data_IF_128275765095
#
_entry.id   IF_128275765095
#
_cell.length_a   1.000
_cell.length_b   1.000
_cell.length_c   1.000
_cell.angle_alpha   90.00
_cell.angle_beta   90.00
_cell.angle_gamma   90.00
#
_symmetry.space_group_name_H-M   'P 1'
#
loop_
_entity.id
_entity.type
_entity.pdbx_description
1 polymer ?
#
# COMPACT_ATOMS: atom_id res chain seq x y z
N UNK A 1 7.56 -12.03 37.83
CA UNK A 1 8.14 -11.23 36.47
C UNK A 1 6.73 -11.09 35.59
N UNK A 2 6.37 -9.83 35.46
CA UNK A 2 5.67 -9.24 34.96
C UNK A 2 5.73 -9.08 32.90
N UNK A 3 6.89 -9.66 32.51
CA UNK A 3 7.24 -9.11 31.12
C UNK A 3 6.83 -9.33 29.63
N UNK A 4 5.93 -8.78 28.84
CA UNK A 4 5.43 -9.36 27.76
C UNK A 4 6.41 -10.40 27.68
N UNK A 5 6.49 -11.49 27.69
CA UNK A 5 7.41 -12.86 27.13
C UNK A 5 7.78 -12.34 26.07
N UNK A 6 8.63 -12.00 25.02
CA UNK A 6 8.79 -12.44 23.82
C UNK A 6 8.76 -14.03 23.72
N UNK A 7 8.28 -14.47 23.44
CA UNK A 7 8.22 -16.13 22.94
C UNK A 7 9.03 -16.40 21.85
N UNK A 8 10.40 -16.54 21.84
CA UNK A 8 11.40 -16.83 21.33
C UNK A 8 10.58 -18.27 20.24
N UNK A 9 9.60 -17.62 19.48
CA UNK A 9 9.18 -18.43 18.70
C UNK A 9 9.66 -18.18 17.10
N UNK A 10 10.36 -19.30 16.63
CA UNK A 10 11.54 -19.49 15.53
C UNK A 10 12.66 -18.25 16.29
N UNK A 11 13.97 -18.27 16.33
CA UNK A 11 14.95 -17.46 16.10
C UNK A 11 14.85 -16.20 14.72
N UNK A 12 13.37 -15.55 14.95
CA UNK A 12 13.31 -14.38 14.13
C UNK A 12 13.91 -13.23 14.81
N UNK A 13 14.68 -13.10 15.98
CA UNK A 13 15.20 -12.15 16.19
C UNK A 13 16.65 -11.67 15.57
N UNK A 14 16.58 -12.27 14.85
CA UNK A 14 18.26 -11.81 14.18
C UNK A 14 17.75 -11.80 12.38
N UNK A 15 17.72 -10.87 11.95
CA UNK A 15 17.82 -11.01 9.79
C UNK A 15 18.58 -12.28 9.45
N UNK A 16 18.15 -12.57 8.15
CA UNK A 16 18.63 -13.83 7.69
C UNK A 16 19.56 -13.10 6.32
N UNK A 17 21.05 -13.49 6.51
CA UNK A 17 21.62 -12.95 4.73
C UNK A 17 22.23 -14.48 4.65
N UNK A 18 22.34 -15.59 5.33
CA UNK A 18 23.02 -16.88 4.23
C UNK A 18 21.66 -18.10 4.51
N UNK A 19 22.82 -19.10 3.83
CA UNK A 19 21.61 -20.32 3.43
C UNK A 19 21.25 -21.21 4.72
N UNK A 20 22.06 -20.97 5.69
CA UNK A 20 21.80 -21.64 7.20
C UNK A 20 20.66 -21.24 7.57
N UNK A 21 20.45 -20.18 7.67
CA UNK A 21 18.94 -19.26 8.34
C UNK A 21 17.88 -19.76 7.45
N UNK A 22 18.10 -20.46 6.35
CA UNK A 22 16.86 -20.97 5.33
C UNK A 22 15.83 -21.64 6.03
N UNK A 23 16.49 -22.50 6.70
CA UNK A 23 15.78 -23.62 7.53
C UNK A 23 14.85 -23.30 8.92
N UNK A 24 15.15 -21.75 9.36
CA UNK A 24 14.36 -20.67 10.50
C UNK A 24 13.27 -20.57 9.50
N UNK A 25 13.01 -20.28 8.35
CA UNK A 25 11.78 -19.68 7.60
C UNK A 25 10.74 -20.70 7.41
N UNK A 26 11.54 -21.84 7.30
CA UNK A 26 11.15 -24.07 6.90
C UNK A 26 9.63 -23.97 7.81
N UNK A 27 10.07 -23.02 9.39
CA UNK A 27 9.73 -23.70 10.63
C UNK A 27 8.10 -22.89 10.39
N UNK A 28 8.24 -22.08 9.97
CA UNK A 28 6.87 -21.15 9.73
C UNK A 28 6.06 -21.56 8.55
N UNK A 29 4.56 -22.13 8.88
CA UNK A 29 3.77 -22.60 8.14
C UNK A 29 2.72 -21.45 7.75
N UNK A 30 2.24 -21.57 6.27
CA UNK A 30 1.29 -20.81 5.39
C UNK A 30 0.32 -20.36 6.45
N UNK A 31 0.01 -19.08 6.39
CA UNK A 31 -1.34 -18.86 6.79
C UNK A 31 -2.71 -19.37 6.68
N UNK A 32 -3.51 -19.85 6.87
CA UNK A 32 -4.93 -20.53 6.43
C UNK A 32 -5.48 -19.07 5.49
N UNK A 33 -6.25 -19.08 4.75
CA UNK A 33 -7.26 -18.52 3.91
C UNK A 33 -6.51 -17.32 3.05
N UNK A 34 -5.25 -17.23 3.12
CA UNK A 34 -4.37 -16.18 2.16
C UNK A 34 -5.06 -16.86 0.99
N UNK A 35 -4.77 -15.57 -0.08
CA UNK A 35 -4.78 -15.87 -1.64
C UNK A 35 -3.61 -15.03 -2.06
N UNK A 36 -3.37 -15.60 -2.98
CA UNK A 36 -2.49 -15.19 -4.17
C UNK A 36 -2.84 -13.40 -4.41
N UNK A 37 -2.40 -12.57 -4.43
CA UNK A 37 -2.41 -11.14 -4.99
C UNK A 37 -2.82 -10.47 -6.55
N UNK A 38 -4.27 -9.77 -6.70
CA UNK A 38 -3.89 -9.60 -8.12
C UNK A 38 -4.08 -8.41 -8.23
N UNK A 39 -4.17 -7.21 -9.49
CA UNK A 39 -4.28 -6.16 -9.64
C UNK A 39 -3.91 -5.20 -8.56
N UNK A 40 -2.91 -5.54 -7.78
CA UNK A 40 -1.96 -4.33 -6.79
C UNK A 40 -1.95 -3.25 -7.64
N UNK A 41 -1.62 -3.05 -8.56
CA UNK A 41 -1.25 -1.88 -9.61
C UNK A 41 -2.09 -0.59 -10.08
N UNK A 42 -3.53 -1.72 -10.12
CA UNK A 42 -4.78 -1.15 -11.19
C UNK A 42 -5.31 0.21 -10.09
N UNK A 43 -5.52 0.92 -10.47
CA UNK A 43 -5.34 2.58 -9.58
C UNK A 43 -7.30 2.41 -9.75
N UNK A 44 -7.67 1.48 -10.19
CA UNK A 44 -9.69 1.16 -10.86
C UNK A 44 -9.87 0.54 -9.67
N UNK A 45 -9.18 -0.37 -8.86
CA UNK A 45 -9.40 -0.92 -8.08
C UNK A 45 -9.22 -0.85 -6.24
N UNK A 46 -8.61 1.08 -6.33
CA UNK A 46 -9.02 2.24 -5.67
C UNK A 46 -9.95 2.52 -4.89
N UNK A 47 -10.69 1.98 -3.56
CA UNK A 47 -11.93 2.80 -3.65
C UNK A 47 -12.34 2.27 -2.00
N UNK A 48 -13.85 3.16 -2.02
CA UNK A 48 -13.71 2.94 -0.61
C UNK A 48 -15.18 1.79 -0.09
N UNK A 49 -15.25 0.81 -1.09
CA UNK A 49 -16.70 -0.34 -0.76
C UNK A 49 -16.28 -0.67 0.53
N UNK A 50 -15.32 -1.11 1.30
CA UNK A 50 -15.44 -1.33 2.57
C UNK A 50 -15.28 -0.64 3.77
N UNK A 51 -15.80 0.46 3.88
CA UNK A 51 -15.78 1.30 4.24
C UNK A 51 -17.71 1.96 4.35
N UNK A 52 -18.52 1.25 3.76
CA UNK A 52 -19.93 2.01 3.27
C UNK A 52 -20.97 1.68 4.86
N UNK A 53 -20.18 2.06 6.00
CA UNK A 53 -20.85 2.49 6.83
C UNK A 53 -21.71 3.30 6.95
N UNK A 54 -23.31 3.69 6.85
CA UNK A 54 -23.67 5.03 6.85
C UNK A 54 -23.29 6.31 8.21
N UNK A 55 -22.83 6.05 9.06
CA UNK A 55 -22.11 6.95 9.77
C UNK A 55 -20.01 6.78 10.02
N UNK A 56 -20.04 6.61 8.61
CA UNK A 56 -18.69 5.67 8.41
C UNK A 56 -17.96 8.35 8.91
N UNK A 57 -17.04 8.11 9.65
CA UNK A 57 -15.72 9.24 10.02
C UNK A 57 -15.13 9.73 8.88
N UNK A 58 -14.51 8.11 8.39
CA UNK A 58 -13.36 7.75 7.27
C UNK A 58 -13.81 8.84 5.61
N UNK A 59 -14.48 9.06 5.73
CA UNK A 59 -15.12 9.86 4.38
C UNK A 59 -13.92 10.42 3.30
N UNK A 60 -13.79 10.25 2.33
CA UNK A 60 -12.00 10.64 1.10
C UNK A 60 -11.29 9.66 1.51
N UNK A 61 -10.98 8.74 2.17
CA UNK A 61 -10.43 7.87 1.80
C UNK A 61 -10.60 6.56 0.84
N UNK A 62 -9.26 5.93 0.25
CA UNK A 62 -9.41 4.80 -0.58
C UNK A 62 -8.60 4.22 -0.34
N UNK A 63 -8.78 3.07 -0.35
CA UNK A 63 -8.34 1.50 0.49
C UNK A 63 -7.19 1.21 -0.58
N UNK A 64 -6.12 1.19 -0.22
CA UNK A 64 -5.50 0.25 -1.01
C UNK A 64 -5.49 -1.33 -1.75
N UNK A 65 -5.73 -1.26 -2.88
CA UNK A 65 -5.97 -3.08 -3.15
C UNK A 65 -5.36 -3.78 -2.40
N UNK A 66 -3.94 -3.36 -2.16
CA UNK A 66 -2.81 -4.35 -1.02
C UNK A 66 -3.49 -4.37 0.48
N UNK A 67 -3.97 -3.56 0.84
CA UNK A 67 -4.55 -3.44 2.31
C UNK A 67 -5.89 -4.26 2.04
N UNK A 68 -6.66 -4.35 1.26
CA UNK A 68 -8.01 -5.00 0.95
C UNK A 68 -7.47 -6.37 0.78
N UNK A 69 -6.59 -6.91 0.08
CA UNK A 69 -6.04 -8.05 0.08
C UNK A 69 -4.66 -8.63 0.99
N UNK A 70 -4.46 -7.82 2.56
CA UNK A 70 -3.60 -8.08 2.90
C UNK A 70 -4.08 -9.12 3.47
N UNK A 71 -3.43 -10.48 3.39
CA UNK A 71 -3.13 -11.27 4.43
C UNK A 71 -2.97 -11.35 5.64
N UNK A 72 -3.84 -12.29 6.55
CA UNK A 72 -3.73 -12.16 8.09
C UNK A 72 -4.60 -13.86 8.19
N UNK A 73 -3.78 -14.60 9.27
CA UNK A 73 -4.90 -15.75 9.56
C UNK A 73 -5.95 -15.96 10.20
N UNK A 74 -6.83 -16.89 8.91
CA UNK A 74 -8.42 -16.67 8.93
C UNK A 74 -8.77 -17.16 10.76
N UNK A 75 -7.58 -17.94 11.16
CA UNK A 75 -8.12 -18.33 12.61
C UNK A 75 -8.13 -17.06 13.78
N UNK A 76 -6.81 -16.23 13.12
CA UNK A 76 -7.03 -14.63 13.95
C UNK A 76 -8.08 -14.43 13.66
N UNK A 77 -8.38 -14.09 12.89
CA UNK A 77 -10.14 -13.39 11.87
C UNK A 77 -10.84 -13.93 12.67
N UNK A 78 -11.28 -15.26 12.37
CA UNK A 78 -12.46 -16.26 12.86
C UNK A 78 -13.15 -15.64 14.26
N UNK A 79 -13.95 -17.23 14.46
CA UNK A 79 -14.25 -16.80 15.99
C UNK A 79 -13.70 -17.49 17.08
N UNK A 80 -12.76 -18.17 16.19
CA UNK A 80 -11.85 -19.21 17.36
C UNK A 80 -11.33 -18.25 18.26
N UNK A 81 -11.39 -18.89 18.69
CA UNK A 81 -10.51 -18.23 20.76
C UNK A 81 -8.97 -18.95 20.53
N UNK A 82 -8.34 -18.36 20.66
CA UNK A 82 -6.29 -18.47 20.53
C UNK A 82 -6.41 -18.78 21.88
N UNK A 83 -5.70 -19.50 22.96
CA UNK A 83 -5.86 -20.57 24.18
C UNK A 83 -4.96 -19.71 24.91
N UNK A 84 -4.00 -18.74 24.03
CA UNK A 84 -2.52 -18.08 24.78
C UNK A 84 -2.32 -17.34 23.67
N UNK A 85 -1.17 -16.30 24.35
CA UNK A 85 -0.42 -15.35 23.59
C UNK A 85 0.87 -15.96 22.31
N UNK A 86 1.05 -16.99 22.88
CA UNK A 86 2.12 -18.20 22.06
C UNK A 86 1.35 -18.23 20.85
N UNK A 87 -0.11 -19.17 20.66
CA UNK A 87 -0.50 -18.99 19.84
C UNK A 87 -0.76 -18.08 18.90
N UNK A 88 -1.37 -17.18 19.30
CA UNK A 88 -2.01 -15.68 18.80
C UNK A 88 -0.15 -15.69 18.07
N UNK A 89 0.69 -15.04 18.41
CA UNK A 89 2.00 -14.61 17.83
C UNK A 89 2.27 -15.71 16.66
N UNK A 90 2.18 -17.13 17.01
CA UNK A 90 2.32 -17.80 16.23
C UNK A 90 1.64 -18.11 14.93
N UNK A 91 0.25 -17.16 14.90
CA UNK A 91 -0.41 -17.06 13.86
C UNK A 91 -0.46 -16.00 12.95
N UNK A 92 0.19 -14.85 13.73
CA UNK A 92 0.47 -13.36 13.24
C UNK A 92 1.40 -13.71 12.35
N UNK A 93 2.75 -14.59 12.47
CA UNK A 93 3.81 -14.72 11.97
C UNK A 93 3.40 -15.53 10.92
N UNK A 94 2.91 -16.36 10.98
CA UNK A 94 2.03 -17.41 9.74
C UNK A 94 1.48 -16.30 8.67
N UNK A 95 0.56 -14.99 9.15
CA UNK A 95 0.00 -14.37 8.29
C UNK A 95 1.15 -13.33 7.83
N UNK A 96 2.00 -13.10 7.98
CA UNK A 96 3.55 -12.02 8.06
C UNK A 96 3.70 -12.75 6.69
N UNK A 97 4.07 -13.79 7.10
CA UNK A 97 4.87 -14.82 6.19
C UNK A 97 4.19 -15.01 4.85
N UNK A 98 2.64 -15.52 5.07
CA UNK A 98 2.35 -15.30 4.11
C UNK A 98 1.92 -14.01 2.91
N UNK A 99 1.88 -12.94 3.71
CA UNK A 99 1.78 -12.05 2.92
C UNK A 99 2.97 -11.51 1.63
N UNK A 100 4.59 -11.54 2.87
CA UNK A 100 5.67 -11.32 1.78
C UNK A 100 6.03 -12.39 1.06
N UNK A 101 4.97 -13.71 1.06
CA UNK A 101 5.33 -14.60 0.38
C UNK A 101 4.44 -14.47 -1.36
N UNK A 102 3.09 -13.83 -1.26
CA UNK A 102 2.27 -13.17 -2.10
C UNK A 102 2.82 -12.35 -2.79
N UNK A 103 3.03 -11.31 -2.10
CA UNK A 103 3.88 -10.09 -2.41
C UNK A 103 5.43 -10.33 -3.50
N UNK A 104 5.62 -10.73 -2.94
CA UNK A 104 6.76 -11.55 -3.85
C UNK A 104 6.81 -11.96 -4.80
N UNK A 105 5.56 -13.35 -5.32
CA UNK A 105 5.12 -13.74 -6.21
C UNK A 105 4.58 -12.53 -7.39
N UNK A 106 3.59 -12.05 -6.71
CA UNK A 106 2.83 -10.93 -7.65
C UNK A 106 3.68 -9.87 -8.19
N UNK A 107 4.89 -9.12 -7.72
CA UNK A 107 6.02 -8.58 -7.92
C UNK A 107 6.95 -9.40 -9.11
N UNK A 108 6.94 -10.72 -9.30
CA UNK A 108 7.77 -11.41 -9.51
C UNK A 108 7.35 -11.61 -10.95
N UNK A 109 5.74 -12.27 -11.19
CA UNK A 109 5.83 -12.49 -12.43
C UNK A 109 5.43 -11.41 -13.56
N UNK A 110 5.96 -12.20 -14.76
CA UNK A 110 7.16 -11.80 -15.67
C UNK A 110 5.57 -10.41 -16.12
N UNK A 111 5.99 -9.14 -15.71
CA UNK A 111 5.29 -8.01 -16.34
C UNK A 111 7.05 -7.76 -17.43
N UNK A 112 6.57 -8.21 -18.69
CA UNK A 112 7.23 -8.16 -19.99
C UNK A 112 8.20 -6.62 -20.29
N UNK A 113 8.03 -5.77 -19.30
CA UNK A 113 8.57 -4.44 -19.22
C UNK A 113 9.22 -4.12 -17.84
N UNK A 114 8.73 -4.64 -16.85
CA UNK A 114 9.70 -4.32 -15.71
C UNK A 114 11.04 -4.69 -15.49
N UNK A 115 12.06 -4.06 -15.27
CA UNK A 115 13.42 -4.24 -14.55
C UNK A 115 13.33 -4.93 -13.51
N UNK A 116 14.29 -5.68 -12.93
CA UNK A 116 14.60 -6.70 -11.84
C UNK A 116 14.07 -6.23 -10.73
N UNK A 117 15.43 -4.90 -10.77
CA UNK A 117 15.17 -4.01 -9.65
C UNK A 117 14.32 -3.39 -9.25
N UNK A 118 13.67 -2.66 -10.31
CA UNK A 118 12.30 -1.90 -10.24
C UNK A 118 11.21 -2.70 -9.12
N UNK A 119 11.13 -4.20 -9.58
CA UNK A 119 10.49 -5.26 -9.19
C UNK A 119 10.35 -5.40 -7.59
N UNK A 120 12.01 -5.55 -7.26
CA UNK A 120 11.96 -6.51 -5.71
C UNK A 120 11.94 -4.45 -4.99
N UNK A 121 11.77 -3.38 -5.60
CA UNK A 121 11.74 -2.10 -4.95
C UNK A 121 10.15 -1.86 -4.60
N UNK A 122 9.21 -2.61 -6.00
CA UNK A 122 7.98 -2.53 -5.59
C UNK A 122 7.33 -3.43 -4.42
N UNK A 123 8.08 -4.74 -4.89
CA UNK A 123 8.01 -5.81 -3.19
C UNK A 123 8.52 -5.31 -2.14
N UNK A 124 8.95 -4.45 -2.07
CA UNK A 124 9.74 -3.94 -0.62
C UNK A 124 8.75 -3.06 -0.34
N UNK A 125 8.32 -2.12 -1.06
CA UNK A 125 7.42 -1.00 -0.88
C UNK A 125 6.11 -1.61 0.00
N UNK A 126 5.66 -2.43 -1.04
CA UNK A 126 4.37 -3.26 -0.54
C UNK A 126 4.28 -3.71 0.79
N UNK A 127 5.80 -4.29 0.93
CA UNK A 127 5.61 -5.09 2.31
C UNK A 127 6.23 -4.60 3.49
N UNK A 128 6.28 -3.16 3.25
CA UNK A 128 6.60 -1.84 4.17
C UNK A 128 5.12 -1.61 4.48
N UNK A 129 4.52 -0.91 3.72
CA UNK A 129 2.77 -0.83 4.02
C UNK A 129 2.24 -1.82 4.37
N UNK A 130 2.25 -3.00 4.14
CA UNK A 130 2.09 -4.07 4.93
C UNK A 130 2.30 -4.07 5.72
N UNK A 131 3.89 -4.22 6.33
CA UNK A 131 3.88 -4.18 7.73
C UNK A 131 3.21 -3.07 8.38
N UNK A 132 3.34 -1.96 8.00
CA UNK A 132 2.29 -0.61 8.59
C UNK A 132 0.98 -0.46 9.17
N UNK A 133 0.72 -1.61 8.31
CA UNK A 133 -1.24 -1.87 8.48
C UNK A 133 -1.41 -3.25 9.38
N UNK A 134 -0.19 -4.12 9.43
CA UNK A 134 -0.28 -4.57 10.79
C UNK A 134 0.17 -4.11 11.76
N UNK A 135 0.76 -2.84 12.04
CA UNK A 135 0.71 -2.27 13.45
C UNK A 135 -1.05 -1.59 13.68
N UNK A 136 -1.28 -1.26 12.73
CA UNK A 136 -2.58 -0.31 12.94
C UNK A 136 -3.52 -1.50 13.43
N UNK A 137 -3.55 -2.55 12.77
CA UNK A 137 -4.30 -3.73 12.89
C UNK A 137 -4.56 -3.83 14.38
N UNK A 138 -3.13 -4.28 14.76
CA UNK A 138 -2.77 -5.11 15.71
C UNK A 138 -2.95 -4.22 17.04
N UNK A 139 -2.56 -2.51 17.18
CA UNK A 139 -2.87 -1.41 17.79
C UNK A 139 -4.42 -1.24 17.92
N UNK A 140 -5.50 -1.55 16.77
CA UNK A 140 -7.11 -1.59 16.29
C UNK A 140 -7.04 -0.06 16.28
N UNK A 141 -5.59 0.45 15.63
CA UNK A 141 -5.95 1.97 14.68
C UNK A 141 -5.96 2.42 13.92
N UNK A 142 -6.21 0.78 12.56
CA UNK A 142 -6.97 0.74 11.83
C UNK A 142 -8.37 1.62 10.92
N UNK A 143 -8.05 2.17 10.15
CA UNK A 143 -9.30 2.78 9.40
C UNK A 143 -10.52 1.94 9.08
N UNK A 144 -9.79 0.41 8.86
CA UNK A 144 -10.62 -0.63 8.76
C UNK A 144 -11.03 -1.42 9.75
N UNK A 145 -10.97 -0.62 11.56
CA UNK A 145 -11.09 -1.71 12.17
C UNK A 145 -12.23 -2.27 12.84
N UNK A 146 -12.98 -1.38 12.23
CA UNK A 146 -14.99 -1.35 12.57
C UNK A 146 -15.21 -2.81 11.85
N UNK A 147 -15.05 -3.18 10.74
CA UNK A 147 -15.35 -3.76 9.45
C UNK A 147 -14.31 -5.12 9.32
N UNK A 148 -12.81 -4.87 9.15
CA UNK A 148 -12.33 -6.06 8.75
C UNK A 148 -11.16 -6.17 9.95
N UNK A 149 -11.00 -6.78 10.91
CA UNK A 149 -10.48 -7.36 12.10
C UNK A 149 -10.73 -6.35 13.34
N UNK A 150 -11.84 -6.18 13.39
CA UNK A 150 -12.66 -5.69 14.67
C UNK A 150 -12.35 -6.54 16.13
N UNK A 151 -11.99 -7.51 15.91
CA UNK A 151 -11.87 -8.31 16.94
C UNK A 151 -10.09 -8.52 17.58
N UNK A 152 -9.42 -8.19 16.77
CA UNK A 152 -8.07 -8.52 16.41
C UNK A 152 -7.60 -7.72 18.14
N UNK A 153 -7.72 -6.31 18.08
CA UNK A 153 -7.34 -5.77 19.56
C UNK A 153 -7.44 -6.50 20.65
N UNK A 154 -9.02 -6.70 20.67
CA UNK A 154 -10.29 -7.13 21.62
C UNK A 154 -9.41 -8.50 22.00
N UNK A 155 -9.02 -9.23 21.35
CA UNK A 155 -8.42 -10.60 21.47
C UNK A 155 -7.11 -10.61 22.24
N UNK A 156 -6.33 -9.84 21.48
CA UNK A 156 -4.82 -9.97 22.37
C UNK A 156 -4.97 -9.00 23.40
N UNK A 157 -5.73 -8.15 23.71
CA UNK A 157 -5.93 -6.96 25.40
C UNK A 157 -6.25 -8.44 26.26
N UNK A 158 -7.51 -9.34 25.41
CA UNK A 158 -7.78 -10.40 26.23
C UNK A 158 -6.60 -11.68 26.85
N UNK A 159 -5.98 -12.24 26.22
CA UNK A 159 -4.87 -12.58 26.18
C UNK A 159 -3.62 -12.04 26.66
N UNK A 160 -3.35 -11.01 26.79
CA UNK A 160 -1.98 -9.84 27.75
C UNK A 160 -2.76 -10.27 28.98
N UNK A 161 -4.38 -10.07 29.75
CA UNK A 161 -5.24 -9.57 30.91
C UNK A 161 -4.84 -11.39 31.63
N UNK A 162 -5.46 -12.18 30.69
CA UNK A 162 -4.74 -13.65 31.49
C UNK A 162 -3.73 -13.78 31.75
N UNK A 163 -2.42 -13.53 30.65
CA UNK A 163 -1.51 -14.50 30.78
C UNK A 163 -0.35 -13.12 31.64
N UNK A 164 -0.60 -12.15 31.90
CA UNK A 164 0.00 -11.07 32.59
C UNK A 164 -0.67 -10.85 33.80
N UNK A 165 -1.52 -11.66 34.57
CA UNK A 165 -2.26 -11.28 36.04
C UNK A 165 -2.74 -9.98 36.07
N UNK A 166 -3.60 -9.54 35.17
CA UNK A 166 -4.33 -8.03 35.12
C UNK A 166 -3.29 -6.97 35.29
N UNK A 167 -1.95 -7.06 34.56
CA UNK A 167 -0.90 -5.94 34.54
C UNK A 167 -1.95 -4.85 33.12
N UNK A 168 -1.59 -3.91 33.32
CA UNK A 168 -2.09 -3.08 32.47
C UNK A 168 -1.46 -2.97 31.00
N UNK A 169 -0.90 -3.94 30.79
CA UNK A 169 -0.17 -4.22 28.99
C UNK A 169 -1.09 -3.82 28.04
N UNK A 170 -0.89 -3.22 27.13
CA UNK A 170 -1.53 -2.97 26.11
C UNK A 170 -1.21 -3.52 24.87
N UNK A 171 -1.59 -3.32 23.24
CA UNK A 171 -1.51 -3.98 22.58
C UNK A 171 -0.65 -3.15 21.68
N UNK A 172 -0.05 -2.36 22.30
CA UNK A 172 0.71 -1.40 21.57
C UNK A 172 2.78 -2.28 22.11
N UNK A 173 2.15 -2.48 23.56
CA UNK A 173 3.57 -2.73 24.23
C UNK A 173 3.81 -4.42 23.55
N UNK A 174 2.92 -5.15 23.20
CA UNK A 174 2.76 -6.38 22.30
C UNK A 174 3.56 -6.21 20.92
N UNK A 175 3.18 -5.18 20.31
CA UNK A 175 3.80 -4.69 19.08
C UNK A 175 4.97 -4.09 19.00
N UNK A 176 5.36 -3.46 20.11
CA UNK A 176 7.09 -3.36 20.31
C UNK A 176 8.10 -4.21 20.38
N UNK A 177 7.19 -5.22 21.51
CA UNK A 177 7.92 -6.58 21.56
C UNK A 177 8.53 -7.26 20.49
N UNK A 178 7.27 -7.54 19.34
CA UNK A 178 7.01 -8.65 18.24
C UNK A 178 7.56 -8.13 16.79
N UNK A 179 7.08 -6.72 16.91
CA UNK A 179 7.36 -6.41 15.36
C UNK A 179 8.81 -6.43 14.73
N UNK A 180 9.77 -7.12 15.09
CA UNK A 180 11.07 -7.57 14.33
C UNK A 180 10.78 -8.90 14.07
N UNK A 181 10.46 -9.96 14.94
CA UNK A 181 9.77 -11.18 14.47
C UNK A 181 8.79 -11.00 12.64
N UNK A 182 7.96 -10.06 13.24
CA UNK A 182 6.65 -9.55 12.59
C UNK A 182 7.53 -9.36 10.88
N UNK A 183 8.24 -8.30 10.97
CA UNK A 183 8.69 -7.77 9.88
C UNK A 183 10.28 -8.84 8.84
N UNK A 184 10.50 -9.68 9.93
CA UNK A 184 11.85 -11.22 9.71
C UNK A 184 10.37 -12.64 8.91
N UNK A 185 9.56 -12.31 9.25
CA UNK A 185 8.14 -13.62 8.90
C UNK A 185 7.87 -13.09 7.50
N UNK A 186 7.80 -11.81 7.00
CA UNK A 186 7.49 -11.06 6.07
C UNK A 186 8.85 -11.23 4.62
N UNK A 187 10.13 -11.01 5.45
CA UNK A 187 11.16 -11.25 4.85
C UNK A 187 11.22 -12.66 4.18
N UNK A 188 11.24 -13.66 4.95
CA UNK A 188 10.77 -15.19 5.22
C UNK A 188 10.07 -15.80 3.92
N UNK A 189 8.91 -14.98 3.88
CA UNK A 189 7.57 -15.07 3.14
C UNK A 189 8.17 -14.80 1.67
N UNK A 190 9.41 -13.25 1.79
CA UNK A 190 9.57 -12.79 0.13
C UNK A 190 10.74 -14.03 -0.44
N UNK A 191 11.18 -14.12 0.35
CA UNK A 191 12.41 -15.40 0.29
C UNK A 191 11.79 -16.42 -0.27
N UNK A 192 10.95 -17.25 0.19
CA UNK A 192 10.18 -18.44 -0.33
C UNK A 192 9.41 -18.21 -1.62
N UNK A 193 9.10 -16.51 -2.19
CA UNK A 193 8.74 -16.62 -3.32
C UNK A 193 9.08 -16.88 -4.76
N UNK A 194 10.78 -17.05 -4.62
CA UNK A 194 11.16 -18.03 -5.56
C UNK A 194 12.79 -18.29 -5.35
N UNK A 195 13.01 -18.52 -4.19
CA UNK A 195 14.40 -18.76 -3.35
C UNK A 195 15.34 -17.21 -3.62
N UNK A 196 14.58 -15.88 -3.33
CA UNK A 196 15.29 -14.41 -3.63
C UNK A 196 16.50 -14.60 -2.34
N UNK A 197 17.30 -13.97 -2.80
CA UNK A 197 18.79 -13.26 -1.71
C UNK A 197 17.93 -12.22 -1.09
N UNK A 198 17.54 -12.00 0.11
CA UNK A 198 17.38 -10.92 0.92
C UNK A 198 18.82 -9.56 0.75
N UNK A 199 18.78 -9.20 0.43
CA UNK A 199 19.51 -7.83 0.44
C UNK A 199 19.66 -7.37 2.08
N UNK A 200 20.95 -7.44 2.52
CA UNK A 200 20.88 -7.04 4.55
C UNK A 200 19.97 -6.20 4.74
N UNK A 201 20.25 -4.91 3.71
CA UNK A 201 19.72 -3.68 3.52
C UNK A 201 18.05 -3.65 4.40
N UNK A 202 17.70 -4.89 3.59
CA UNK A 202 15.97 -5.02 4.11
C UNK A 202 15.67 -5.17 5.94
N UNK A 203 16.62 -5.94 6.35
CA UNK A 203 16.62 -6.32 7.95
C UNK A 203 16.66 -5.02 8.48
N UNK A 204 16.87 -4.28 8.49
CA UNK A 204 16.27 -2.81 8.93
C UNK A 204 14.66 -2.54 8.94
N UNK A 205 14.33 -2.95 10.04
CA UNK A 205 12.79 -2.87 10.22
C UNK A 205 12.44 -1.15 9.99
N UNK A 206 11.18 -1.07 8.90
CA UNK A 206 10.70 0.06 8.59
C UNK A 206 10.30 0.85 9.74
N UNK A 207 11.22 2.02 9.77
CA UNK A 207 11.15 3.18 10.55
C UNK A 207 9.41 3.34 11.43
N UNK A 208 9.65 3.49 12.68
CA UNK A 208 8.17 3.55 13.50
C UNK A 208 7.92 5.49 13.54
N UNK A 209 8.72 6.40 12.64
CA UNK A 209 8.15 7.85 12.58
C UNK A 209 6.74 7.83 11.36
N UNK A 210 6.20 7.12 11.73
CA UNK A 210 4.84 6.35 10.96
C UNK A 210 3.94 7.65 10.72
N UNK A 211 3.67 8.23 9.74
CA UNK A 211 2.97 9.33 9.49
C UNK A 211 1.72 8.00 9.48
N UNK A 212 0.38 9.21 10.11
CA UNK A 212 -1.15 8.45 10.20
C UNK A 212 -1.26 7.85 8.77
N UNK A 213 -2.23 6.27 8.87
CA UNK A 213 -2.35 5.43 8.05
C UNK A 213 -2.95 6.36 6.26
N UNK A 214 -3.67 6.97 6.66
CA UNK A 214 -4.20 8.09 5.93
C UNK A 214 -2.96 8.46 4.83
N UNK A 215 -2.30 8.65 5.17
CA UNK A 215 -0.52 9.16 4.08
C UNK A 215 -0.15 8.98 3.64
N UNK A 216 0.28 7.35 4.21
CA UNK A 216 0.37 6.25 3.96
C UNK A 216 -0.18 5.67 3.19
N UNK A 217 -1.27 5.75 2.55
CA UNK A 217 -2.51 5.42 1.67
C UNK A 217 -2.44 6.67 0.52
N UNK A 218 -2.50 7.74 0.92
CA UNK A 218 -1.63 8.78 -0.40
C UNK A 218 -0.96 8.96 -1.12
N UNK A 219 0.42 8.60 -0.50
CA UNK A 219 1.90 7.89 -0.40
C UNK A 219 1.82 6.60 -1.44
N UNK A 220 1.10 5.93 -1.07
CA UNK A 220 1.37 4.44 -1.91
C UNK A 220 0.54 5.09 -3.33
N UNK A 221 -1.10 5.79 -2.99
CA UNK A 221 -1.78 5.91 -4.53
C UNK A 221 -0.61 6.60 -5.46
N UNK A 222 -0.59 7.95 -4.57
CA UNK A 222 0.84 8.88 -5.29
C UNK A 222 1.67 8.59 -6.12
N UNK A 223 2.46 7.27 -6.00
CA UNK A 223 3.53 6.84 -6.41
C UNK A 223 2.81 6.01 -7.30
N UNK A 224 2.11 5.50 -7.56
CA UNK A 224 1.03 4.11 -8.62
C UNK A 224 0.63 5.57 -9.76
N UNK A 225 0.15 6.99 -9.01
CA UNK A 225 -0.67 7.31 -10.36
C UNK A 225 0.56 8.09 -10.79
N UNK A 226 1.74 8.88 -10.10
CA UNK A 226 2.60 9.18 -11.27
C UNK A 226 3.28 8.24 -11.96
N UNK A 227 3.57 6.87 -11.43
CA UNK A 227 4.18 5.71 -12.98
C UNK A 227 3.43 5.98 -13.72
N UNK A 228 1.86 5.58 -13.54
CA UNK A 228 1.43 5.43 -14.94
C UNK A 228 1.03 6.89 -15.20
N UNK A 229 0.72 7.84 -14.73
CA UNK A 229 1.11 9.49 -15.41
C UNK A 229 2.24 8.97 -16.18
N UNK A 230 3.02 8.75 -16.33
CA UNK A 230 4.61 9.05 -17.11
C UNK A 230 4.64 8.32 -18.07
N UNK A 231 4.05 6.84 -17.87
CA UNK A 231 3.17 5.77 -19.05
C UNK A 231 2.63 6.43 -19.80
N UNK A 232 1.77 6.98 -19.45
CA UNK A 232 0.75 7.30 -20.52
C UNK A 232 1.27 8.66 -21.22
N UNK A 233 1.93 9.60 -20.43
CA UNK A 233 2.52 10.76 -21.36
C UNK A 233 3.41 10.40 -22.15
N UNK A 234 4.32 9.01 -22.33
CA UNK A 234 5.13 8.33 -23.22
C UNK A 234 4.60 8.16 -24.30
N UNK A 235 3.42 7.15 -23.75
CA UNK A 235 2.46 6.49 -24.89
C UNK A 235 2.46 7.72 -26.03
N UNK A 236 1.67 8.64 -25.04
CA UNK A 236 1.20 9.65 -25.82
C UNK A 236 2.30 10.23 -26.70
N UNK A 237 3.31 11.13 -26.08
CA UNK A 237 4.65 11.35 -26.92
C UNK A 237 4.79 10.55 -28.13
N UNK A 238 5.17 9.22 -27.95
CA UNK A 238 5.81 8.50 -29.00
C UNK A 238 4.37 8.18 -30.36
N UNK A 239 3.48 8.23 -29.90
CA UNK A 239 2.16 7.93 -30.77
C UNK A 239 1.73 9.15 -32.05
N UNK A 240 2.26 10.25 -30.88
CA UNK A 240 1.99 11.53 -31.53
C UNK A 240 2.89 12.61 -31.81
N UNK A 241 3.97 12.05 -32.23
CA UNK A 241 5.11 12.82 -32.23
C UNK A 241 5.20 13.09 -33.71
N UNK A 242 4.56 12.72 -34.85
CA UNK A 242 4.35 13.10 -36.57
C UNK A 242 2.92 13.98 -36.55
N UNK A 243 2.26 14.16 -35.71
CA UNK A 243 0.70 14.87 -35.37
C UNK A 243 1.36 16.34 -35.20
N UNK A 244 1.50 17.56 -36.00
CA UNK A 244 1.68 18.72 -35.91
C UNK A 244 0.23 19.73 -35.78
N UNK A 245 -1.05 18.86 -36.42
CA UNK A 245 -2.38 19.53 -36.56
C UNK A 245 -3.19 18.11 -36.86
N UNK A 246 -4.25 18.06 -35.95
CA UNK A 246 -4.96 16.92 -36.32
C UNK A 246 -6.15 16.95 -37.69
N UNK A 247 -6.30 18.15 -37.96
CA UNK A 247 -6.93 18.80 -39.20
C UNK A 247 -6.13 18.03 -40.58
N UNK A 248 -4.99 17.81 -40.78
CA UNK A 248 -4.26 18.13 -42.02
C UNK A 248 -3.73 16.75 -42.08
N UNK A 249 -3.46 15.18 -40.80
CA UNK A 249 -3.45 14.26 -40.97
C UNK A 249 -3.85 13.17 -40.44
N UNK A 250 -5.51 12.98 -40.94
CA UNK A 250 -6.67 12.54 -40.52
C UNK A 250 -6.25 10.84 -40.13
N UNK A 251 -5.16 10.35 -41.10
CA UNK A 251 -5.24 8.75 -40.73
C UNK A 251 -3.94 8.30 -39.52
N UNK A 252 -3.09 9.37 -39.77
CA UNK A 252 -1.96 9.33 -38.91
C UNK A 252 -2.66 9.99 -37.57
N UNK A 253 -3.21 10.69 -37.64
CA UNK A 253 -3.92 10.97 -36.18
C UNK A 253 -4.60 9.46 -35.68
N UNK A 254 -5.22 9.20 -36.44
CA UNK A 254 -5.82 7.53 -35.55
C UNK A 254 -5.26 7.15 -34.07
N UNK A 255 -3.84 6.64 -34.41
CA UNK A 255 -3.54 6.42 -33.37
C UNK A 255 -3.04 7.27 -32.21
N UNK A 256 -2.21 8.64 -32.31
CA UNK A 256 -2.52 9.44 -31.24
C UNK A 256 -4.18 10.00 -30.92
N UNK A 257 -4.62 10.38 -31.50
CA UNK A 257 -6.10 10.80 -31.04
C UNK A 257 -6.75 9.25 -29.84
N UNK A 258 -6.75 8.26 -30.44
CA UNK A 258 -6.63 6.75 -29.67
C UNK A 258 -6.10 6.86 -28.48
N UNK A 259 -4.79 7.36 -28.40
CA UNK A 259 -3.94 7.45 -26.75
C UNK A 259 -4.21 8.88 -26.29
N UNK A 260 -4.57 9.83 -26.76
CA UNK A 260 -5.03 11.06 -26.32
C UNK A 260 -6.46 10.54 -25.21
N UNK A 261 -7.14 9.54 -25.78
CA UNK A 261 -8.46 9.82 -25.46
C UNK A 261 -8.60 8.82 -23.85
N UNK A 262 -7.28 7.94 -24.18
CA UNK A 262 -6.90 6.69 -23.26
C UNK A 262 -6.68 7.29 -21.77
N UNK A 263 -5.73 8.40 -22.52
CA UNK A 263 -5.39 9.51 -21.32
C UNK A 263 -5.92 10.32 -20.47
N UNK A 264 -6.77 10.90 -21.36
CA UNK A 264 -7.59 11.37 -20.83
C UNK A 264 -9.18 10.60 -19.94
N UNK A 265 -9.59 9.47 -20.94
CA UNK A 265 -10.21 8.32 -19.57
C UNK A 265 -9.46 8.62 -18.22
N UNK A 266 -8.16 7.84 -18.50
CA UNK A 266 -7.67 7.66 -17.41
C UNK A 266 -7.59 8.61 -16.24
N UNK A 267 -7.13 9.91 -16.73
CA UNK A 267 -6.80 11.20 -15.92
C UNK A 267 -8.52 11.39 -15.64
N UNK A 268 -9.25 11.37 -16.14
CA UNK A 268 -10.58 11.69 -15.33
C UNK A 268 -11.13 10.91 -13.91
N UNK A 269 -10.81 9.30 -14.47
CA UNK A 269 -11.03 9.03 -13.29
C UNK A 269 -9.66 8.77 -12.02
N UNK A 270 -8.84 9.50 -12.46
CA UNK A 270 -7.86 9.93 -11.35
C UNK A 270 -7.96 11.18 -10.54
N UNK A 271 -8.42 11.93 -11.46
CA UNK A 271 -9.45 13.08 -11.19
C UNK A 271 -10.11 12.90 -9.98
N UNK A 272 -11.05 12.27 -10.13
CA UNK A 272 -12.64 11.62 -9.21
C UNK A 272 -11.97 10.90 -8.09
N UNK A 273 -10.83 10.24 -7.99
CA UNK A 273 -10.05 9.76 -6.77
C UNK A 273 -9.18 10.65 -5.78
N UNK A 274 -8.68 11.97 -6.78
CA UNK A 274 -7.98 12.91 -5.83
C UNK A 274 -8.76 13.98 -5.22
N UNK A 275 -10.01 14.49 -6.25
CA UNK A 275 -10.85 14.95 -5.25
C UNK A 275 -11.40 14.36 -3.66
N UNK A 276 -11.93 13.09 -4.23
CA UNK A 276 -12.34 12.39 -2.98
C UNK A 276 -10.82 12.65 -1.55
N UNK A 277 -9.84 12.23 -2.01
CA UNK A 277 -8.54 12.46 -1.23
C UNK A 277 -8.21 13.95 -0.92
N UNK A 278 -8.74 14.92 -1.39
CA UNK A 278 -8.14 16.01 -1.23
C UNK A 278 -9.32 16.97 -0.26
N UNK A 279 -10.85 16.23 -0.57
CA UNK A 279 -11.57 16.14 0.35
C UNK A 279 -11.36 15.51 2.25
N UNK A 280 -10.65 14.43 1.89
CA UNK A 280 -10.29 13.61 2.94
C UNK A 280 -9.30 14.46 3.46
N UNK A 281 -8.76 14.80 3.32
CA UNK A 281 -6.83 15.73 3.73
C UNK A 281 -7.33 16.67 4.49
N UNK A 282 -8.52 17.45 3.90
CA UNK A 282 -8.80 18.69 4.35
C UNK A 282 -9.72 18.46 5.55
N UNK A 283 -10.21 17.37 5.70
CA UNK A 283 -11.55 16.97 7.05
C UNK A 283 -10.58 16.77 7.83
N UNK A 284 -9.74 15.68 7.68
CA UNK A 284 -8.76 15.37 8.96
C UNK A 284 -7.62 16.12 9.53
N UNK A 285 -7.51 17.47 8.42
CA UNK A 285 -6.55 18.06 9.02
C UNK A 285 -7.00 18.90 10.31
N UNK A 286 -8.63 19.08 9.87
CA UNK A 286 -9.07 19.36 11.29
C UNK A 286 -10.20 18.63 12.26
N UNK A 287 -9.07 17.43 12.30
CA UNK A 287 -9.40 16.66 13.02
C UNK A 287 -7.78 16.06 13.97
N UNK A 288 -7.94 15.69 15.49
CA UNK A 288 -7.07 15.01 15.85
C UNK A 288 -5.95 13.65 14.66
N UNK A 289 -6.40 13.29 13.66
CA UNK A 289 -5.60 12.40 12.67
C UNK A 289 -4.43 13.38 12.01
N UNK A 290 -4.90 14.27 11.44
CA UNK A 290 -3.58 15.09 10.94
C UNK A 290 -3.21 16.31 11.34
N UNK A 291 -3.59 16.98 12.68
CA UNK A 291 -3.14 17.95 13.45
C UNK A 291 -2.08 18.46 13.50
N UNK A 292 -0.70 17.89 13.54
CA UNK A 292 0.21 17.60 13.81
C UNK A 292 1.54 17.75 12.21
N UNK A 293 0.73 17.34 11.04
CA UNK A 293 1.05 17.78 9.74
C UNK A 293 1.08 19.05 8.83
N UNK A 294 1.97 19.92 8.81
CA UNK A 294 2.44 21.03 8.34
C UNK A 294 1.85 21.40 7.14
N UNK A 295 1.84 20.55 5.99
CA UNK A 295 1.25 20.39 4.87
C UNK A 295 -0.12 21.22 4.59
N UNK A 296 -0.82 22.25 4.15
CA UNK A 296 -1.50 22.58 4.04
C UNK A 296 -2.45 21.68 3.16
N UNK A 297 -2.24 21.14 2.29
CA UNK A 297 -2.86 20.11 1.72
C UNK A 297 -2.64 18.82 1.13
N UNK A 298 -3.32 17.52 0.51
CA UNK A 298 -2.77 16.74 0.02
C UNK A 298 -1.31 16.73 -1.13
N UNK A 299 -1.34 18.01 -1.88
CA UNK A 299 -0.44 17.96 -2.69
C UNK A 299 1.08 18.51 -2.20
N UNK A 300 0.83 19.46 -1.75
CA UNK A 300 2.08 19.94 -0.57
C UNK A 300 2.71 18.63 0.22
N UNK A 301 1.74 17.87 1.14
CA UNK A 301 2.07 16.72 1.34
C UNK A 301 2.79 15.30 0.55
N UNK A 302 2.48 15.58 -0.29
CA UNK A 302 3.32 14.96 -1.41
C UNK A 302 4.47 15.04 -2.10
N UNK A 303 4.62 16.54 -2.31
CA UNK A 303 5.50 16.91 -3.11
C UNK A 303 6.93 16.81 -1.81
N UNK A 304 6.37 17.34 -0.39
CA UNK A 304 7.56 17.10 0.13
C UNK A 304 7.89 15.50 0.61
N UNK A 305 7.00 14.63 0.93
CA UNK A 305 6.83 13.33 1.65
C UNK A 305 7.33 12.54 0.69
N UNK A 306 7.10 13.03 -0.52
CA UNK A 306 7.08 11.52 -1.65
C UNK A 306 7.69 11.94 -3.09
N UNK A 307 8.93 11.56 -2.82
CA UNK A 307 10.41 11.73 -3.57
C UNK A 307 9.89 10.91 -4.55
N UNK A 308 9.58 9.82 -4.52
CA UNK A 308 8.64 8.90 -6.17
C UNK A 308 7.21 9.76 -6.65
N UNK A 309 7.01 10.46 -5.95
CA UNK A 309 5.76 10.72 -6.63
C UNK A 309 5.76 12.44 -7.24
N UNK A 310 6.62 12.90 -7.77
CA UNK A 310 7.50 14.20 -8.55
C UNK A 310 6.04 14.56 -9.62
N UNK A 311 4.77 14.25 -9.22
CA UNK A 311 3.99 14.39 -10.72
C UNK A 311 2.74 15.70 -10.03
N UNK A 312 2.28 16.79 -10.35
CA UNK A 312 1.23 17.52 -10.28
C UNK A 312 -0.02 16.49 -10.23
N UNK A 313 -1.09 16.41 -9.24
CA UNK A 313 -2.22 15.85 -9.03
C UNK A 313 -3.58 16.57 -9.60
N UNK A 314 -3.27 18.23 -9.88
CA UNK A 314 -4.48 18.85 -9.76
C UNK A 314 -4.12 18.91 -11.17
N UNK A 315 -3.66 18.92 -12.12
CA UNK A 315 -3.42 19.28 -13.58
C UNK A 315 -4.48 17.81 -14.18
N UNK A 316 -5.01 16.78 -13.43
CA UNK A 316 -5.71 15.85 -14.19
C UNK A 316 -6.91 16.39 -14.09
N UNK A 317 -7.95 17.23 -13.14
CA UNK A 317 -9.14 18.06 -13.69
C UNK A 317 -8.92 18.77 -14.75
N UNK A 318 -8.05 19.63 -15.14
CA UNK A 318 -7.72 20.46 -16.23
C UNK A 318 -8.07 19.52 -18.03
N UNK A 319 -7.47 18.31 -17.78
CA UNK A 319 -7.52 17.78 -18.98
C UNK A 319 -9.16 16.89 -19.11
N UNK A 320 -9.92 17.06 -18.57
CA UNK A 320 -10.95 16.49 -18.25
C UNK A 320 -12.53 17.45 -18.21
N UNK A 321 -12.54 18.74 -18.74
CA UNK A 321 -13.64 19.27 -19.26
C UNK A 321 -14.09 18.73 -20.45
N UNK A 322 -15.36 18.33 -20.59
CA UNK A 322 -15.81 18.00 -21.72
C UNK A 322 -16.82 18.63 -22.78
N UNK A 323 -16.32 20.34 -22.83
CA UNK A 323 -16.86 21.23 -23.53
C UNK A 323 -16.08 21.21 -24.53
N UNK A 324 -14.43 20.96 -24.37
CA UNK A 324 -13.49 21.51 -25.28
C UNK A 324 -13.34 20.59 -26.69
N UNK A 325 -12.89 21.20 -27.65
CA UNK A 325 -13.29 20.32 -29.17
C UNK A 325 -11.80 19.34 -29.05
N UNK A 326 -11.99 18.22 -29.55
CA UNK A 326 -10.99 17.37 -29.77
C UNK A 326 -9.43 18.10 -30.23
N UNK A 327 -9.63 18.76 -30.54
CA UNK A 327 -8.23 19.82 -31.37
C UNK A 327 -8.02 20.91 -30.04
N UNK A 328 -8.44 21.04 -29.04
CA UNK A 328 -7.76 21.77 -27.71
C UNK A 328 -7.48 21.16 -27.08
N UNK A 329 -7.99 19.73 -26.70
CA UNK A 329 -8.19 18.89 -25.92
C UNK A 329 -6.24 18.29 -26.06
N UNK A 330 -6.31 17.93 -27.40
CA UNK A 330 -4.85 17.74 -28.26
C UNK A 330 -3.60 18.41 -27.78
N UNK A 331 -4.34 19.84 -28.06
CA UNK A 331 -3.09 21.04 -27.88
C UNK A 331 -2.36 20.67 -26.22
N UNK A 332 -3.40 21.08 -25.53
CA UNK A 332 -3.42 20.72 -24.08
C UNK A 332 -2.07 19.61 -23.77
N UNK A 333 -3.01 18.55 -23.94
CA UNK A 333 -2.38 17.54 -23.45
C UNK A 333 -1.04 16.99 -24.15
N UNK A 334 -0.86 17.59 -25.07
CA UNK A 334 0.38 17.61 -25.99
C UNK A 334 1.57 18.96 -25.29
N UNK A 335 0.99 20.06 -25.00
CA UNK A 335 1.55 21.04 -23.71
C UNK A 335 1.80 20.10 -22.64
N UNK A 336 1.27 19.67 -21.91
CA UNK A 336 1.14 19.10 -20.69
C UNK A 336 2.22 17.93 -20.84
N UNK A 337 2.46 17.03 -21.39
CA UNK A 337 3.23 15.79 -21.82
C UNK A 337 4.40 15.70 -21.80
N UNK A 338 4.77 17.43 -22.39
CA UNK A 338 6.11 17.75 -22.62
C UNK A 338 6.25 18.71 -21.28
N UNK A 339 5.85 19.03 -19.96
CA UNK A 339 6.12 19.64 -19.36
C UNK A 339 6.75 18.59 -18.06
N UNK A 340 7.45 18.46 -17.47
CA UNK A 340 8.68 17.55 -16.41
C UNK A 340 7.20 17.42 -15.60
N UNK A 341 8.09 16.29 -14.91
CA UNK A 341 7.21 16.00 -13.68
C UNK A 341 7.91 17.54 -12.16
N UNK A 342 7.30 17.83 -11.60
CA UNK A 342 7.37 19.43 -11.15
C UNK A 342 7.69 18.71 -9.92
#
# INVERSE_FOLDING_TARGET
DNAIKDYKLYPLDRCFDDQTKMKICDLIGDAIGCKDKTKLDELDEWNDVDLRDPYNKYKGVLIPPRRRQLCFSRIVRGPANLRNLKEFKEEILKGAQSEGKFLGNYYNEDKDKEKKEDRKEKALEAMKNSFYDYEYIIKGSDMLANIQFKDIKIKLDKLLTKETNNNTKKAEDWWETNKKSIWNAMLCGYKKSENKIIDPSWCTIPTTETPPQFLRWIKEWGTNVCIQKQEHKEYVKSKCSNVTNLGAQASESKNCTSEIRKYQEWSRKRSIQWEAISEGYKKYKGMDILKDVKEPDANEYLKEHCSKCPCGFNDMQEITNDNDKVEEIFNRIIEKVNIPAE
#
